data_IF_106127342690
#
_entry.id   IF_106127342690
#
_cell.length_a   1.000
_cell.length_b   1.000
_cell.length_c   1.000
_cell.angle_alpha   90.00
_cell.angle_beta   90.00
_cell.angle_gamma   90.00
#
_symmetry.space_group_name_H-M   'P 1'
#
loop_
_entity.id
_entity.type
_entity.pdbx_description
1 polymer ?
#
# COMPACT_ATOMS: atom_id res chain seq x y z
N UNK A 1 -25.42 -19.49 75.30
CA UNK A 1 -25.28 -19.64 76.55
C UNK A 1 -26.52 -21.37 75.57
N UNK A 2 -25.51 -21.95 76.25
CA UNK A 2 -25.64 -23.28 75.47
C UNK A 2 -26.75 -24.18 75.76
N UNK A 3 -27.20 -24.78 74.72
CA UNK A 3 -28.17 -26.12 75.06
C UNK A 3 -27.98 -26.57 73.20
N UNK A 4 -27.66 -27.81 73.23
CA UNK A 4 -27.94 -29.12 73.49
C UNK A 4 -29.14 -30.09 73.86
N UNK A 5 -29.29 -30.87 72.90
CA UNK A 5 -29.46 -32.09 72.71
C UNK A 5 -31.68 -32.06 72.82
N UNK A 6 -32.06 -33.23 71.97
CA UNK A 6 -33.13 -34.19 72.32
C UNK A 6 -34.37 -34.35 71.39
N UNK A 7 -34.34 -35.69 70.79
CA UNK A 7 -34.90 -36.31 70.99
C UNK A 7 -37.10 -36.47 70.33
N UNK A 8 -36.48 -36.61 69.08
CA UNK A 8 -37.70 -37.30 67.90
C UNK A 8 -38.36 -38.70 69.56
N UNK A 9 -39.36 -39.04 69.30
CA UNK A 9 -39.71 -39.88 67.97
C UNK A 9 -41.19 -40.20 67.02
N UNK A 10 -41.28 -40.78 65.99
CA UNK A 10 -42.08 -42.13 65.96
C UNK A 10 -43.19 -41.64 64.98
N UNK A 11 -43.29 -41.77 63.75
CA UNK A 11 -43.74 -42.88 62.71
C UNK A 11 -45.40 -43.38 62.88
N UNK A 12 -46.34 -43.42 61.95
CA UNK A 12 -47.05 -43.91 60.95
C UNK A 12 -47.85 -43.42 60.37
N UNK A 13 -47.55 -43.08 58.50
CA UNK A 13 -48.35 -43.77 57.64
C UNK A 13 -49.89 -43.89 57.28
N UNK A 14 -50.46 -43.68 56.27
CA UNK A 14 -51.52 -43.46 55.61
C UNK A 14 -52.01 -42.35 54.78
N UNK A 15 -52.24 -43.31 53.56
CA UNK A 15 -52.82 -42.27 52.01
C UNK A 15 -51.98 -41.22 51.43
N UNK A 16 -51.82 -42.26 50.25
CA UNK A 16 -51.58 -41.60 49.29
C UNK A 16 -53.20 -40.60 48.11
N UNK A 17 -52.81 -39.99 47.45
CA UNK A 17 -51.94 -39.48 46.51
C UNK A 17 -51.98 -38.36 45.55
N UNK A 18 -51.49 -38.02 44.85
CA UNK A 18 -51.93 -37.15 43.69
C UNK A 18 -50.77 -36.13 43.06
N UNK A 19 -49.70 -36.57 41.91
CA UNK A 19 -49.42 -35.96 40.96
C UNK A 19 -48.56 -34.54 41.19
N UNK A 20 -47.17 -34.99 40.41
CA UNK A 20 -47.14 -33.83 39.27
C UNK A 20 -46.39 -32.59 39.59
N UNK A 21 -44.66 -32.64 40.02
CA UNK A 21 -43.89 -32.11 39.45
C UNK A 21 -43.10 -32.74 39.38
N UNK A 22 -42.35 -32.32 37.62
CA UNK A 22 -41.19 -33.04 37.02
C UNK A 22 -40.28 -32.76 37.70
N UNK A 23 -39.09 -33.64 37.75
CA UNK A 23 -38.35 -33.01 38.24
C UNK A 23 -36.99 -32.26 36.93
N UNK A 24 -37.02 -30.71 37.63
CA UNK A 24 -35.62 -30.06 36.53
C UNK A 24 -34.31 -30.76 36.82
N UNK A 25 -33.66 -31.45 35.90
CA UNK A 25 -31.95 -32.05 36.20
C UNK A 25 -31.08 -30.78 36.61
N UNK A 26 -31.00 -30.94 37.74
CA UNK A 26 -30.38 -30.05 38.72
C UNK A 26 -28.83 -30.05 37.91
N UNK A 27 -27.93 -29.16 37.69
CA UNK A 27 -27.09 -28.42 36.62
C UNK A 27 -25.70 -29.36 37.35
N UNK A 28 -25.38 -30.29 38.30
CA UNK A 28 -24.62 -30.75 38.73
C UNK A 28 -23.82 -32.38 37.90
N UNK A 29 -24.75 -32.79 37.18
CA UNK A 29 -24.57 -34.06 36.78
C UNK A 29 -24.22 -33.98 35.16
N UNK A 30 -22.66 -33.17 35.02
CA UNK A 30 -22.19 -33.55 33.20
C UNK A 30 -20.85 -34.09 33.52
N UNK A 31 -21.26 -35.34 33.64
CA UNK A 31 -19.51 -36.11 33.62
C UNK A 31 -18.88 -35.54 32.96
N UNK A 32 -17.35 -35.47 33.19
CA UNK A 32 -16.73 -35.16 31.75
C UNK A 32 -16.50 -36.16 30.95
N UNK A 33 -17.05 -35.33 29.29
CA UNK A 33 -16.87 -36.26 28.13
C UNK A 33 -15.56 -36.95 27.96
N UNK A 34 -15.72 -37.93 28.02
CA UNK A 34 -14.46 -39.11 27.75
C UNK A 34 -13.27 -38.21 26.96
N UNK A 35 -11.95 -38.45 27.37
CA UNK A 35 -11.13 -37.59 26.57
C UNK A 35 -10.58 -38.38 25.54
N UNK A 36 -10.89 -37.65 24.08
CA UNK A 36 -10.32 -38.14 22.93
C UNK A 36 -8.87 -37.94 22.69
N UNK A 37 -7.81 -39.24 23.25
CA UNK A 37 -6.52 -39.50 22.89
C UNK A 37 -6.40 -39.01 21.58
N UNK A 38 -6.73 -38.95 20.54
CA UNK A 38 -6.25 -39.22 19.07
C UNK A 38 -7.42 -39.02 18.34
N UNK A 39 -6.82 -38.11 17.46
CA UNK A 39 -8.02 -37.21 16.01
C UNK A 39 -7.49 -37.34 15.02
N UNK A 40 -7.89 -37.58 13.88
CA UNK A 40 -7.55 -37.43 12.02
C UNK A 40 -7.80 -36.23 11.64
N UNK A 41 -8.74 -35.76 12.17
CA UNK A 41 -9.44 -34.66 11.91
C UNK A 41 -9.29 -33.66 13.15
N UNK A 42 -8.44 -32.52 12.87
CA UNK A 42 -8.13 -31.54 13.80
C UNK A 42 -7.46 -29.84 13.05
N UNK A 43 -8.31 -29.37 13.49
CA UNK A 43 -7.90 -27.89 12.95
C UNK A 43 -7.55 -27.15 13.79
N UNK A 44 -5.83 -26.44 13.70
CA UNK A 44 -5.72 -25.71 15.14
C UNK A 44 -4.55 -24.94 14.81
N UNK A 45 -4.70 -23.51 15.03
CA UNK A 45 -3.58 -22.62 15.14
C UNK A 45 -3.77 -21.95 15.94
N UNK A 46 -2.26 -22.15 16.51
CA UNK A 46 -1.91 -21.48 17.95
C UNK A 46 -0.68 -20.12 17.86
N UNK A 47 -1.43 -19.37 17.88
CA UNK A 47 -0.88 -18.02 18.11
C UNK A 47 0.26 -17.68 19.85
N UNK A 48 1.20 -17.45 19.40
CA UNK A 48 1.80 -17.32 21.32
C UNK A 48 1.63 -16.02 21.76
N UNK A 49 1.46 -15.18 20.87
CA UNK A 49 1.49 -13.15 21.46
C UNK A 49 0.32 -13.29 21.06
N UNK A 50 -0.32 -12.16 21.71
CA UNK A 50 -2.03 -11.45 21.63
C UNK A 50 -1.55 -10.19 21.04
N UNK A 51 -0.20 -9.80 21.00
CA UNK A 51 -0.26 -8.06 21.37
C UNK A 51 -0.49 -8.01 19.58
N UNK A 52 -0.15 -8.68 18.44
CA UNK A 52 -0.99 -8.83 17.45
C UNK A 52 -1.97 -8.38 16.74
N UNK A 53 -3.50 -8.76 18.01
CA UNK A 53 -4.71 -8.21 17.96
C UNK A 53 -4.77 -7.01 18.31
N UNK A 54 -3.83 -5.87 19.09
CA UNK A 54 -4.24 -4.75 19.28
C UNK A 54 -4.24 -4.15 18.35
N UNK A 55 -4.97 -2.96 18.20
CA UNK A 55 -5.07 -2.10 16.83
C UNK A 55 -3.92 -1.51 16.48
N UNK A 56 -3.23 -0.84 17.34
CA UNK A 56 -2.23 -0.35 17.02
C UNK A 56 -0.92 -1.48 16.44
N UNK A 57 -1.10 -2.29 16.34
CA UNK A 57 -0.35 -3.34 15.49
C UNK A 57 -0.60 -3.55 13.94
N UNK A 58 -1.49 -3.22 13.32
CA UNK A 58 -2.00 -2.93 12.36
C UNK A 58 -2.90 -1.99 11.67
N UNK A 59 -3.58 -1.31 12.31
CA UNK A 59 -4.03 0.10 12.32
C UNK A 59 -3.79 1.36 12.86
N UNK A 60 -3.63 2.63 12.08
CA UNK A 60 -3.42 3.94 12.60
C UNK A 60 -4.76 4.29 12.09
N UNK A 61 -5.37 4.80 13.37
CA UNK A 61 -6.61 5.92 13.34
C UNK A 61 -6.29 6.83 13.85
N UNK A 62 -6.51 8.08 12.22
CA UNK A 62 -6.64 9.92 12.44
C UNK A 62 -7.89 10.48 12.86
N UNK A 63 -7.54 11.26 13.29
CA UNK A 63 -9.16 11.96 13.21
C UNK A 63 -8.43 13.26 12.32
N UNK A 64 -9.48 13.43 11.27
CA UNK A 64 -9.47 14.47 10.16
C UNK A 64 -11.11 14.93 10.10
N UNK A 65 -11.23 16.32 10.79
CA UNK A 65 -12.43 16.99 10.52
C UNK A 65 -13.41 16.28 11.59
N UNK A 66 -13.08 15.87 12.42
CA UNK A 66 -14.45 14.96 13.50
C UNK A 66 -14.09 13.79 12.95
N UNK A 67 -13.66 13.54 11.92
CA UNK A 67 -14.53 11.93 11.38
C UNK A 67 -12.87 10.77 11.83
N UNK A 68 -13.00 9.84 12.21
CA UNK A 68 -11.77 8.48 12.46
C UNK A 68 -11.20 8.15 11.27
N UNK A 69 -10.74 8.11 10.30
CA UNK A 69 -9.84 7.38 9.09
C UNK A 69 -9.31 6.45 9.80
N UNK A 70 -9.38 5.13 9.12
CA UNK A 70 -8.56 3.74 9.64
C UNK A 70 -7.66 3.70 8.59
N UNK A 71 -6.34 3.76 8.75
CA UNK A 71 -5.60 3.63 7.35
C UNK A 71 -4.85 2.07 7.85
N UNK A 72 -5.18 0.74 7.37
CA UNK A 72 -3.86 -0.57 7.39
C UNK A 72 -2.76 0.05 7.54
N UNK A 73 -1.71 -0.65 8.25
CA UNK A 73 -0.19 -0.19 7.69
C UNK A 73 0.25 -1.78 7.74
N UNK A 74 -0.39 -2.88 8.47
CA UNK A 74 0.52 -4.13 9.15
C UNK A 74 -1.13 -5.26 8.35
N UNK A 75 -0.49 -6.40 7.99
CA UNK A 75 -1.71 -7.20 7.74
C UNK A 75 -1.82 -8.31 8.76
N UNK A 76 -1.79 -7.79 10.09
CA UNK A 76 -2.14 -8.94 10.98
C UNK A 76 -3.58 -8.96 11.57
N UNK A 77 -4.29 -8.00 11.18
CA UNK A 77 -5.85 -8.51 11.17
C UNK A 77 -6.39 -9.70 10.07
N UNK A 78 -5.84 -9.36 8.82
CA UNK A 78 -5.95 -10.05 7.66
C UNK A 78 -5.74 -11.49 7.90
N UNK A 79 -4.18 -11.63 8.59
CA UNK A 79 -4.06 -12.89 8.86
C UNK A 79 -5.32 -13.71 10.14
N UNK A 80 -5.68 -12.75 11.22
CA UNK A 80 -6.53 -13.10 11.75
C UNK A 80 -7.84 -13.39 11.16
N UNK A 81 -8.53 -12.58 10.19
CA UNK A 81 -9.93 -12.99 9.84
C UNK A 81 -9.50 -14.18 8.95
N UNK A 82 -8.36 -14.45 7.77
CA UNK A 82 -8.68 -15.23 7.08
C UNK A 82 -8.09 -16.90 8.32
N UNK A 83 -7.59 -16.69 9.18
CA UNK A 83 -7.32 -17.77 10.00
C UNK A 83 -8.59 -17.92 10.27
N UNK A 84 -9.53 -17.47 11.24
CA UNK A 84 -11.45 -17.85 11.61
C UNK A 84 -12.16 -18.33 10.57
N UNK A 85 -12.04 -17.33 8.97
CA UNK A 85 -12.74 -17.77 7.95
C UNK A 85 -12.13 -19.37 7.27
N UNK A 86 -10.70 -19.85 7.19
CA UNK A 86 -10.14 -21.36 7.16
C UNK A 86 -10.59 -22.02 8.22
N UNK A 87 -11.19 -21.76 9.48
CA UNK A 87 -11.23 -22.71 10.51
C UNK A 87 -12.83 -22.89 10.43
N UNK A 88 -13.55 -21.94 10.32
CA UNK A 88 -15.36 -22.07 9.88
C UNK A 88 -15.56 -22.64 8.35
N UNK A 89 -14.38 -22.93 7.90
CA UNK A 89 -15.14 -24.03 6.60
C UNK A 89 -15.06 -23.49 4.95
N UNK A 90 -13.95 -22.83 4.54
CA UNK A 90 -13.84 -22.59 2.95
C UNK A 90 -12.49 -22.56 2.80
N UNK A 91 -11.62 -23.70 3.06
CA UNK A 91 -9.93 -23.69 2.80
C UNK A 91 -9.94 -23.57 0.95
N UNK A 92 -10.75 -24.10 0.16
CA UNK A 92 -10.86 -23.89 -1.39
C UNK A 92 -10.91 -22.78 -2.29
N UNK A 93 -11.94 -21.34 -1.12
CA UNK A 93 -11.91 -20.48 -1.41
C UNK A 93 -11.32 -19.16 -0.87
N UNK A 94 -10.70 -19.36 0.31
CA UNK A 94 -9.60 -18.49 1.08
C UNK A 94 -7.96 -18.32 -0.31
N UNK A 95 -7.73 -19.81 -0.49
CA UNK A 95 -6.58 -19.88 -1.45
C UNK A 95 -6.49 -19.35 -2.53
N UNK A 96 -7.34 -18.26 -3.29
CA UNK A 96 -7.86 -17.61 -4.19
C UNK A 96 -7.53 -15.90 -3.70
N UNK A 97 -7.83 -15.53 -2.63
CA UNK A 97 -7.62 -14.55 -2.03
C UNK A 97 -6.10 -14.37 -1.43
N UNK A 98 -5.47 -15.22 -0.72
CA UNK A 98 -4.72 -15.33 -0.36
C UNK A 98 -2.89 -14.89 -1.22
N UNK A 99 -3.36 -14.36 -2.59
CA UNK A 99 -2.58 -13.91 -3.50
C UNK A 99 -2.22 -12.42 -3.59
N UNK A 100 -1.93 -11.90 -2.45
CA UNK A 100 -1.77 -10.69 -1.98
C UNK A 100 -1.08 -9.91 -3.26
N UNK A 101 -2.28 -8.33 -3.19
CA UNK A 101 -1.68 -7.51 -4.50
C UNK A 101 -0.08 -7.47 -5.12
N UNK A 102 0.48 -8.15 -5.19
CA UNK A 102 2.02 -8.30 -5.74
C UNK A 102 2.31 -6.91 -6.66
N UNK A 103 2.51 -6.25 -6.24
CA UNK A 103 3.07 -4.83 -6.59
C UNK A 103 4.32 -5.32 -7.56
N UNK A 104 4.58 -5.99 -8.71
CA UNK A 104 5.90 -5.41 -9.12
C UNK A 104 6.17 -4.44 -9.48
N UNK A 105 6.34 -3.42 -9.09
CA UNK A 105 7.19 -2.39 -9.30
C UNK A 105 8.16 -2.24 -10.92
N UNK A 106 8.16 -1.46 -11.59
CA UNK A 106 8.78 -1.41 -12.66
C UNK A 106 10.21 -0.70 -12.33
N UNK A 107 10.93 -1.59 -11.39
CA UNK A 107 12.77 -1.13 -11.46
C UNK A 107 13.14 -0.44 -11.73
N UNK A 108 13.38 -0.84 -13.41
CA UNK A 108 14.18 -0.17 -14.35
C UNK A 108 13.42 1.28 -14.67
N UNK A 109 12.25 1.57 -14.28
CA UNK A 109 12.06 3.20 -14.84
C UNK A 109 12.00 3.76 -13.48
N UNK A 110 11.94 3.36 -12.35
CA UNK A 110 12.47 3.92 -11.03
C UNK A 110 13.78 4.41 -11.25
N UNK A 111 14.54 3.50 -11.68
CA UNK A 111 16.03 3.84 -11.32
C UNK A 111 16.59 4.78 -12.56
N UNK A 112 15.91 4.97 -13.56
CA UNK A 112 15.57 5.79 -14.73
C UNK A 112 15.32 6.88 -13.87
N UNK A 113 13.97 7.44 -13.53
CA UNK A 113 13.41 8.69 -12.68
C UNK A 113 14.54 8.54 -12.03
N UNK A 114 15.19 8.28 -10.94
CA UNK A 114 16.29 8.73 -9.77
C UNK A 114 17.32 8.95 -10.66
N UNK A 115 17.97 8.52 -11.82
CA UNK A 115 19.08 8.90 -12.61
C UNK A 115 18.83 10.36 -12.90
N UNK A 116 18.07 10.28 -13.39
CA UNK A 116 17.26 11.94 -13.94
C UNK A 116 17.09 13.10 -13.29
N UNK A 117 16.31 12.90 -11.88
CA UNK A 117 16.32 13.19 -10.68
C UNK A 117 17.98 13.67 -10.36
N UNK A 118 18.55 13.01 -9.92
CA UNK A 118 19.89 13.32 -9.83
C UNK A 118 20.39 14.15 -10.56
N UNK A 119 20.71 14.01 -12.13
CA UNK A 119 20.89 14.48 -13.26
C UNK A 119 20.15 16.50 -13.16
N UNK A 120 19.41 16.46 -13.17
CA UNK A 120 18.49 17.77 -12.88
C UNK A 120 18.41 18.51 -11.68
N UNK A 121 18.60 18.30 -10.44
CA UNK A 121 19.31 18.33 -9.04
C UNK A 121 20.66 18.94 -9.40
N UNK A 122 21.73 18.42 -9.68
CA UNK A 122 22.42 18.96 -10.46
C UNK A 122 23.26 20.22 -10.73
N UNK A 123 22.46 19.93 -12.19
CA UNK A 123 22.50 20.93 -13.01
C UNK A 123 21.43 22.33 -12.93
N UNK A 124 19.87 22.06 -11.56
CA UNK A 124 19.44 22.76 -11.02
C UNK A 124 20.20 23.81 -9.86
N UNK A 125 20.87 23.15 -9.58
CA UNK A 125 21.67 23.85 -8.00
C UNK A 125 22.40 24.87 -8.94
N UNK A 126 23.60 24.09 -9.76
CA UNK A 126 24.14 24.86 -10.69
C UNK A 126 23.91 26.23 -11.11
N UNK A 127 23.05 26.27 -11.80
CA UNK A 127 21.80 27.18 -12.47
C UNK A 127 21.48 27.84 -11.54
N UNK A 128 21.06 27.29 -10.21
CA UNK A 128 20.28 28.20 -9.16
C UNK A 128 21.55 29.53 -8.46
N UNK A 129 22.52 28.62 -8.44
CA UNK A 129 24.04 29.63 -7.51
C UNK A 129 24.03 30.82 -8.65
N UNK A 130 24.54 30.34 -9.83
CA UNK A 130 24.99 31.19 -10.68
C UNK A 130 23.85 32.54 -10.82
N UNK A 131 22.41 32.21 -10.79
CA UNK A 131 21.47 33.06 -10.76
C UNK A 131 21.74 33.97 -9.78
N UNK A 132 21.76 33.34 -8.64
CA UNK A 132 21.81 34.43 -7.27
C UNK A 132 22.87 35.12 -7.30
N UNK A 133 24.31 34.67 -7.70
CA UNK A 133 25.51 35.39 -7.84
C UNK A 133 25.21 36.60 -8.61
N UNK A 134 24.63 36.20 -10.00
CA UNK A 134 24.36 37.20 -10.94
C UNK A 134 23.19 38.25 -10.33
N UNK A 135 22.12 37.60 -9.36
CA UNK A 135 21.28 38.72 -8.92
C UNK A 135 21.99 39.62 -7.48
N UNK A 136 22.93 38.94 -7.02
CA UNK A 136 23.76 39.80 -6.11
C UNK A 136 24.74 40.90 -6.56
N UNK A 137 25.46 40.63 -7.78
CA UNK A 137 26.41 41.43 -8.64
C UNK A 137 25.40 42.62 -8.91
N UNK A 138 23.81 42.25 -9.76
CA UNK A 138 23.09 43.24 -10.06
C UNK A 138 22.92 44.28 -9.22
N UNK A 139 22.45 43.53 -7.69
CA UNK A 139 21.64 44.53 -6.69
C UNK A 139 22.94 45.49 -5.76
N UNK A 140 23.95 44.87 -6.36
CA UNK A 140 25.60 45.47 -5.79
C UNK A 140 25.54 47.10 -6.72
N UNK A 141 25.12 46.48 -7.84
CA UNK A 141 25.59 48.17 -9.02
C UNK A 141 24.07 48.57 -8.83
N UNK A 142 22.85 48.51 -8.76
CA UNK A 142 21.63 49.34 -8.23
C UNK A 142 21.70 50.18 -7.28
N UNK A 143 22.47 49.64 -6.37
CA UNK A 143 22.45 49.90 -4.82
C UNK A 143 23.68 51.22 -4.83
N UNK A 144 24.62 51.29 -5.46
CA UNK A 144 26.14 52.12 -6.23
C UNK A 144 25.27 52.82 -6.83
N UNK A 145 24.28 52.36 -7.42
CA UNK A 145 23.29 54.10 -8.31
C UNK A 145 22.81 54.89 -7.62
N UNK A 146 22.21 54.51 -6.51
CA UNK A 146 21.37 54.81 -5.48
C UNK A 146 22.26 55.70 -4.82
N UNK A 147 23.46 55.90 -4.35
CA UNK A 147 24.26 56.20 -2.97
C UNK A 147 25.40 57.65 -4.43
N UNK A 148 25.21 57.35 -5.36
CA UNK A 148 26.22 58.33 -6.37
C UNK A 148 25.06 58.99 -6.99
N UNK A 149 23.77 58.94 -6.78
CA UNK A 149 22.88 59.94 -7.70
C UNK A 149 22.37 60.12 -9.08
N UNK A 150 21.51 59.75 -9.05
CA UNK A 150 20.86 59.60 -10.96
C UNK A 150 21.53 60.32 -11.92
N UNK A 151 22.62 60.71 -11.81
CA UNK A 151 23.09 60.67 -13.24
C UNK A 151 24.75 60.35 -13.20
N UNK A 152 24.93 59.33 -12.54
CA UNK A 152 26.28 59.15 -12.99
C UNK A 152 26.67 57.45 -12.39
N UNK A 153 25.90 56.87 -14.09
CA UNK A 153 26.41 55.53 -14.95
C UNK A 153 27.30 55.84 -15.36
N UNK A 154 28.61 55.05 -15.19
CA UNK A 154 30.10 54.91 -16.44
C UNK A 154 29.55 54.06 -17.26
N UNK A 155 29.48 54.53 -18.66
CA UNK A 155 29.24 53.94 -19.77
C UNK A 155 29.65 52.72 -19.36
N UNK A 156 30.49 52.24 -19.32
CA UNK A 156 31.00 50.80 -18.95
C UNK A 156 30.05 50.14 -17.79
N UNK A 157 29.48 50.56 -16.43
CA UNK A 157 28.57 50.34 -15.69
C UNK A 157 27.06 49.73 -16.33
N UNK A 158 27.01 50.65 -17.35
CA UNK A 158 24.93 50.45 -18.37
C UNK A 158 25.40 49.51 -18.98
N UNK A 159 27.06 49.02 -19.66
CA UNK A 159 27.37 47.79 -20.31
C UNK A 159 27.08 46.55 -19.53
N UNK A 160 27.58 46.84 -18.71
CA UNK A 160 27.64 45.50 -17.17
C UNK A 160 26.69 45.40 -17.16
N UNK A 161 25.56 45.97 -16.70
CA UNK A 161 24.08 45.83 -16.30
C UNK A 161 23.30 45.11 -17.12
N UNK A 162 23.07 45.51 -18.52
CA UNK A 162 22.38 45.10 -19.89
C UNK A 162 23.23 43.75 -19.92
N UNK A 163 24.62 43.31 -19.48
CA UNK A 163 24.92 41.76 -19.52
C UNK A 163 24.51 41.14 -18.98
N UNK A 164 24.16 41.62 -17.29
CA UNK A 164 23.53 40.79 -16.42
C UNK A 164 22.36 40.82 -16.42
N UNK A 165 21.53 41.49 -17.11
CA UNK A 165 20.09 41.31 -17.49
C UNK A 165 19.84 40.06 -18.45
N UNK A 166 20.62 40.07 -19.25
CA UNK A 166 20.94 38.80 -20.64
C UNK A 166 21.22 37.47 -19.75
N UNK A 167 22.25 37.72 -19.14
CA UNK A 167 23.22 36.61 -18.54
C UNK A 167 21.36 36.01 -17.66
N UNK A 168 20.83 36.83 -16.60
CA UNK A 168 19.85 36.45 -15.82
C UNK A 168 18.87 35.70 -16.52
N UNK A 169 18.23 36.21 -17.89
CA UNK A 169 16.82 35.21 -18.69
C UNK A 169 17.69 34.51 -19.55
N UNK A 170 19.08 34.55 -19.94
CA UNK A 170 19.72 32.80 -20.44
C UNK A 170 19.93 31.58 -19.23
N UNK A 171 20.30 32.44 -18.17
CA UNK A 171 20.01 31.16 -17.16
C UNK A 171 18.44 30.76 -16.81
N UNK A 172 17.15 31.65 -16.78
CA UNK A 172 16.21 31.12 -16.66
C UNK A 172 15.38 30.81 -17.63
N UNK A 173 15.83 30.76 -18.90
CA UNK A 173 15.85 29.66 -19.99
C UNK A 173 16.61 28.46 -19.90
N UNK A 174 17.51 28.31 -19.07
CA UNK A 174 18.12 27.28 -19.28
C UNK A 174 17.41 26.03 -18.38
N UNK A 175 17.45 26.84 -16.59
CA UNK A 175 16.28 26.16 -16.08
C UNK A 175 15.11 25.79 -16.25
N UNK A 176 14.25 26.52 -17.20
CA UNK A 176 12.89 25.37 -18.28
C UNK A 176 13.33 24.49 -18.56
N UNK A 177 14.61 24.63 -20.00
CA UNK A 177 14.94 23.50 -20.54
C UNK A 177 15.26 22.43 -20.02
N UNK A 178 16.19 22.67 -18.95
CA UNK A 178 16.75 21.45 -18.35
C UNK A 178 15.29 21.01 -17.36
N UNK A 179 14.31 21.16 -17.46
CA UNK A 179 12.82 20.60 -16.45
C UNK A 179 12.17 20.17 -17.76
N UNK A 180 12.15 20.77 -18.73
CA UNK A 180 12.08 20.22 -20.09
C UNK A 180 12.04 18.89 -20.58
N UNK A 181 13.54 18.97 -20.64
CA UNK A 181 14.40 17.55 -20.58
C UNK A 181 13.94 16.27 -20.21
N UNK A 182 13.55 16.81 -18.66
CA UNK A 182 13.25 15.82 -17.90
C UNK A 182 12.31 15.18 -17.88
N UNK A 183 11.09 15.87 -18.32
CA UNK A 183 9.70 15.13 -18.35
C UNK A 183 9.50 14.33 -19.64
N UNK A 184 10.28 14.81 -20.71
CA UNK A 184 10.32 14.12 -22.00
C UNK A 184 11.20 12.79 -21.86
N UNK A 185 12.24 13.01 -21.43
CA UNK A 185 13.05 11.39 -20.84
C UNK A 185 11.88 10.63 -20.39
N UNK A 186 11.32 10.99 -19.45
CA UNK A 186 11.03 10.22 -18.97
C UNK A 186 9.11 9.32 -19.42
N UNK A 187 8.67 10.49 -20.45
CA UNK A 187 7.37 10.47 -21.29
C UNK A 187 7.61 9.34 -22.24
N UNK A 188 8.52 9.12 -22.73
CA UNK A 188 9.38 8.43 -23.90
C UNK A 188 9.61 7.22 -23.90
N UNK A 189 10.13 6.55 -22.63
CA UNK A 189 10.11 5.57 -22.13
C UNK A 189 8.71 4.80 -21.67
N UNK A 190 8.23 5.48 -21.02
CA UNK A 190 7.18 5.22 -20.36
C UNK A 190 5.97 4.79 -21.72
N UNK A 191 6.05 5.70 -22.68
CA UNK A 191 5.86 5.24 -24.26
C UNK A 191 5.94 4.31 -24.48
N UNK A 192 7.07 3.91 -24.75
CA UNK A 192 7.55 2.90 -25.48
C UNK A 192 7.19 1.54 -24.25
N UNK A 193 7.48 1.19 -23.04
CA UNK A 193 6.93 0.36 -22.23
C UNK A 193 5.40 0.54 -22.75
N UNK A 194 5.01 0.93 -22.51
CA UNK A 194 3.36 0.61 -22.86
C UNK A 194 2.96 0.51 -24.06
N UNK A 195 3.88 0.62 -25.11
CA UNK A 195 3.42 0.19 -26.42
C UNK A 195 4.03 -1.09 -26.93
N UNK A 196 5.27 -1.69 -25.68
CA UNK A 196 5.30 -3.40 -25.62
C UNK A 196 4.23 -3.92 -25.37
N UNK A 197 3.70 -3.66 -23.83
CA UNK A 197 2.57 -4.60 -23.38
C UNK A 197 1.39 -4.21 -23.86
N UNK A 198 0.87 -2.98 -24.30
CA UNK A 198 -0.23 -3.34 -24.91
C UNK A 198 -0.66 -3.69 -26.44
N UNK A 199 0.50 -3.15 -27.24
CA UNK A 199 0.04 -2.81 -28.11
C UNK A 199 0.60 -4.51 -29.04
N UNK A 200 2.18 -4.68 -28.30
CA UNK A 200 3.16 -5.64 -29.01
C UNK A 200 2.66 -7.19 -28.78
N UNK A 201 2.21 -7.75 -27.91
CA UNK A 201 1.81 -8.80 -27.02
C UNK A 201 0.30 -9.32 -27.30
N UNK A 202 -0.59 -8.31 -27.54
CA UNK A 202 -1.69 -8.44 -28.68
C UNK A 202 -1.62 -9.63 -29.71
N UNK A 203 -0.89 -8.50 -30.06
CA UNK A 203 -0.11 -8.45 -31.34
C UNK A 203 0.50 -10.33 -32.15
N UNK A 204 1.32 -10.46 -31.56
CA UNK A 204 1.52 -11.50 -31.72
C UNK A 204 0.62 -12.33 -31.58
N UNK A 205 -0.33 -12.29 -30.34
CA UNK A 205 -0.92 -13.62 -29.78
C UNK A 205 -1.94 -13.44 -31.16
N UNK A 206 -2.15 -12.57 -31.88
CA UNK A 206 -3.56 -12.79 -32.88
C UNK A 206 -2.64 -13.48 -34.28
N UNK A 207 -1.72 -12.59 -34.00
CA UNK A 207 -0.83 -13.18 -35.38
C UNK A 207 -0.61 -15.00 -35.00
N UNK A 208 -0.11 -15.37 -34.15
CA UNK A 208 0.40 -16.67 -33.80
C UNK A 208 -1.25 -17.53 -33.84
N UNK A 209 -2.36 -17.11 -33.56
CA UNK A 209 -3.75 -17.64 -33.65
C UNK A 209 -3.74 -17.69 -35.30
N UNK A 210 -4.23 -16.65 -36.07
CA UNK A 210 -4.14 -16.73 -37.28
C UNK A 210 -2.75 -17.60 -38.02
N UNK A 211 -1.65 -17.63 -38.04
CA UNK A 211 -1.12 -18.86 -38.42
C UNK A 211 -1.38 -20.13 -38.30
N UNK A 212 -1.22 -20.42 -37.20
CA UNK A 212 -2.52 -21.91 -36.14
C UNK A 212 -3.73 -22.26 -37.26
N UNK A 213 -4.53 -21.44 -37.92
CA UNK A 213 -5.61 -20.99 -38.37
C UNK A 213 -5.02 -21.18 -39.90
N UNK A 214 -4.48 -21.27 -40.25
CA UNK A 214 -3.85 -21.23 -41.76
C UNK A 214 -3.01 -22.43 -41.46
N UNK A 215 -2.42 -22.83 -40.73
CA UNK A 215 -2.15 -24.15 -40.60
C UNK A 215 -2.84 -25.39 -40.87
N UNK A 216 -3.98 -25.32 -40.34
CA UNK A 216 -5.44 -26.16 -40.05
C UNK A 216 -5.94 -26.39 -41.34
N UNK A 217 -5.94 -25.10 -41.96
CA UNK A 217 -6.77 -24.90 -43.03
C UNK A 217 -6.02 -25.61 -44.50
N UNK A 218 -4.85 -25.54 -44.47
CA UNK A 218 -3.65 -26.24 -45.23
C UNK A 218 -3.58 -27.46 -45.39
N UNK A 219 -3.84 -27.92 -44.15
CA UNK A 219 -3.75 -29.32 -43.75
C UNK A 219 -4.88 -30.24 -43.74
N UNK A 220 -5.88 -29.40 -44.28
CA UNK A 220 -7.53 -30.47 -44.48
C UNK A 220 -7.09 -30.35 -45.62
N UNK A 221 -6.76 -29.50 -46.34
CA UNK A 221 -6.68 -29.54 -47.98
C UNK A 221 -6.08 -30.62 -48.48
N UNK A 222 -4.65 -31.06 -48.10
CA UNK A 222 -4.01 -31.86 -48.66
C UNK A 222 -3.98 -33.22 -47.98
N UNK A 223 -5.40 -33.82 -47.65
CA UNK A 223 -5.78 -35.31 -46.59
C UNK A 223 -7.16 -35.39 -47.41
N UNK A 224 -7.52 -34.86 -48.53
CA UNK A 224 -8.50 -35.17 -49.12
C UNK A 224 -8.14 -35.83 -50.78
N UNK A 225 -8.25 -37.37 -50.67
CA UNK A 225 -7.74 -37.94 -51.83
C UNK A 225 -8.47 -37.71 -53.37
#
# INVERSE_FOLDING_TARGET
PSAALGNEPSAALGNEPSAALGNEPSAADKEPSAHIAATDDINVILVADTDLLSDHMWVQVQNFFGQRIASPWANNGDFVTNTVDNLVGSAALISVRSRGRFSRPFNVVQDLRREAETRYLESANDLQAQLSETEQQLSALETSRSEQGLLSLSPEQETALVEFQQEKLRIRKQLRDVRHQLDKDIEGLGSMLKFLNIALIPILLTLMLLMLSYAKTVKRSSNEP
#
